data_IF_898291552801
#
_entry.id   IF_898291552801
#
_cell.length_a   1.000
_cell.length_b   1.000
_cell.length_c   1.000
_cell.angle_alpha   90.00
_cell.angle_beta   90.00
_cell.angle_gamma   90.00
#
_symmetry.space_group_name_H-M   'P 1'
#
loop_
_entity.id
_entity.type
_entity.pdbx_description
1 polymer ?
#
# COMPACT_ATOMS: atom_id res chain seq x y z
N UNK A 1 4.30 31.40 -4.10
CA UNK A 1 3.20 30.76 -3.16
C UNK A 1 2.87 29.67 -3.76
N UNK A 2 2.92 28.73 -2.35
CA UNK A 2 1.92 27.51 -2.74
C UNK A 2 0.70 27.00 -3.62
N UNK A 3 0.60 26.63 -4.21
CA UNK A 3 -0.83 26.65 -5.20
C UNK A 3 -1.60 25.94 -4.10
N UNK A 4 -2.46 26.61 -3.81
CA UNK A 4 -3.92 25.94 -2.87
C UNK A 4 -4.28 25.10 -3.48
N UNK A 5 -4.53 23.52 -3.19
CA UNK A 5 -5.56 22.63 -3.71
C UNK A 5 -7.19 22.63 -3.64
N UNK A 6 -8.23 22.26 -3.44
CA UNK A 6 -9.30 21.74 -2.80
C UNK A 6 -9.87 20.51 -2.75
N UNK A 7 -9.53 20.18 -1.86
CA UNK A 7 -9.96 18.68 -1.05
C UNK A 7 -11.61 18.32 -1.02
N UNK A 8 -11.65 17.52 -1.11
CA UNK A 8 -13.69 16.71 -0.70
C UNK A 8 -13.22 16.13 0.46
N UNK A 9 -13.89 16.54 1.46
CA UNK A 9 -13.71 15.99 3.06
C UNK A 9 -15.41 15.35 3.34
N UNK A 10 -15.89 14.35 3.94
CA UNK A 10 -17.20 14.43 4.61
C UNK A 10 -17.21 15.71 5.34
N UNK A 11 -18.52 15.48 6.16
CA UNK A 11 -18.17 16.31 7.69
C UNK A 11 -17.23 16.86 8.14
N UNK A 12 -16.94 17.97 9.04
CA UNK A 12 -16.18 18.59 9.66
C UNK A 12 -15.92 17.35 10.84
N UNK A 13 -16.78 16.49 11.21
CA UNK A 13 -16.55 16.17 12.34
C UNK A 13 -16.79 14.77 12.28
N UNK A 14 -16.48 14.21 10.84
CA UNK A 14 -16.19 12.88 10.45
C UNK A 14 -14.69 12.87 10.27
N UNK A 15 -14.04 11.93 11.90
CA UNK A 15 -12.37 11.70 12.22
C UNK A 15 -12.44 10.35 11.61
N UNK A 16 -11.33 10.03 11.07
CA UNK A 16 -10.31 8.94 11.18
C UNK A 16 -10.65 8.08 12.56
N UNK A 17 -10.35 6.54 12.21
CA UNK A 17 -10.73 5.63 11.32
C UNK A 17 -12.01 5.66 10.54
N UNK A 18 -12.10 5.79 9.42
CA UNK A 18 -13.22 5.65 8.50
C UNK A 18 -12.88 4.78 6.83
N UNK A 19 -13.92 4.28 6.02
CA UNK A 19 -14.09 4.10 4.95
C UNK A 19 -14.92 4.94 4.97
N UNK A 20 -15.23 5.68 3.68
CA UNK A 20 -15.94 6.97 3.16
C UNK A 20 -15.90 6.61 1.64
N UNK A 21 -17.39 6.66 1.03
CA UNK A 21 -17.13 7.04 -0.35
C UNK A 21 -18.03 8.33 -0.95
N UNK A 22 -17.39 8.44 -1.81
CA UNK A 22 -17.44 9.65 -2.74
C UNK A 22 -18.29 9.23 -4.20
N UNK A 23 -19.48 10.33 -5.04
CA UNK A 23 -19.91 10.07 -5.47
C UNK A 23 -20.13 11.13 -6.28
N UNK A 24 -19.68 11.25 -7.86
CA UNK A 24 -20.76 12.07 -8.66
C UNK A 24 -21.58 11.73 -10.21
N UNK A 25 -22.50 12.18 -9.77
CA UNK A 25 -23.80 11.59 -10.95
C UNK A 25 -23.61 12.27 -11.96
N UNK A 26 -23.24 12.03 -13.40
CA UNK A 26 -23.41 13.18 -14.23
C UNK A 26 -23.78 12.21 -16.07
N UNK A 27 -23.92 13.21 -16.59
CA UNK A 27 -24.57 12.49 -18.19
C UNK A 27 -23.66 13.43 -19.03
N UNK A 28 -23.79 11.99 -20.17
CA UNK A 28 -23.27 12.50 -21.26
C UNK A 28 -24.15 12.39 -22.37
N UNK A 29 -24.07 13.02 -23.35
CA UNK A 29 -25.20 13.29 -24.91
C UNK A 29 -24.59 12.31 -25.44
N UNK A 30 -22.98 12.29 -25.67
CA UNK A 30 -22.64 11.43 -27.25
C UNK A 30 -21.14 10.66 -26.35
N UNK A 31 -21.11 9.33 -26.74
CA UNK A 31 -19.57 8.55 -26.58
C UNK A 31 -18.56 10.05 -26.47
N UNK A 32 -17.61 9.59 -25.89
CA UNK A 32 -16.75 10.69 -25.13
C UNK A 32 -15.86 9.99 -24.18
N UNK A 33 -14.63 10.54 -23.62
CA UNK A 33 -13.44 10.33 -22.47
C UNK A 33 -13.81 11.12 -21.15
N UNK A 34 -13.98 10.60 -20.61
CA UNK A 34 -13.74 11.21 -18.79
C UNK A 34 -12.10 11.62 -18.45
N UNK A 35 -11.37 12.45 -18.54
CA UNK A 35 -10.41 12.63 -18.05
C UNK A 35 -9.91 13.03 -16.40
N UNK A 36 -9.18 12.73 -15.78
CA UNK A 36 -9.10 13.44 -14.34
C UNK A 36 -8.21 13.17 -13.71
N UNK A 37 -7.59 14.28 -12.96
CA UNK A 37 -6.30 13.08 -11.40
C UNK A 37 -7.29 13.24 -10.48
N UNK A 38 -6.52 12.34 -9.88
CA UNK A 38 -6.90 11.96 -8.17
C UNK A 38 -6.05 12.42 -7.21
N UNK A 39 -6.11 12.61 -6.28
CA UNK A 39 -4.96 12.09 -4.91
C UNK A 39 -6.30 11.54 -3.93
N UNK A 40 -5.68 11.10 -3.50
CA UNK A 40 -6.60 10.47 -1.99
C UNK A 40 -5.24 11.14 -0.83
N UNK A 41 -5.41 11.03 0.44
CA UNK A 41 -5.08 11.26 1.66
C UNK A 41 -4.06 9.54 2.19
N UNK A 42 -4.86 8.67 2.74
CA UNK A 42 -4.29 7.66 2.70
C UNK A 42 -4.53 6.69 1.14
N UNK A 43 -5.76 6.26 1.30
CA UNK A 43 -5.79 5.39 -0.53
C UNK A 43 -7.09 5.41 -0.60
N UNK A 44 -7.36 5.51 -2.47
CA UNK A 44 -8.71 5.52 -3.03
C UNK A 44 -8.44 4.60 -3.80
N UNK A 45 -9.83 3.70 -4.01
CA UNK A 45 -10.03 3.12 -5.29
C UNK A 45 -11.61 3.84 -5.56
N UNK A 46 -11.45 3.45 -7.09
CA UNK A 46 -12.69 4.35 -8.13
C UNK A 46 -13.12 3.51 -8.88
N UNK A 47 -14.41 3.64 -9.30
CA UNK A 47 -14.96 3.05 -9.75
C UNK A 47 -15.95 3.87 -11.05
N UNK A 48 -16.39 3.86 -12.19
CA UNK A 48 -17.44 4.04 -12.74
C UNK A 48 -18.64 3.22 -13.26
N UNK A 49 -19.72 3.52 -13.10
CA UNK A 49 -20.89 2.59 -12.77
C UNK A 49 -20.83 1.14 -12.13
N UNK A 50 -19.70 1.37 -10.84
CA UNK A 50 -19.55 0.21 -10.13
C UNK A 50 -18.60 -0.89 -10.79
N UNK A 51 -17.98 -0.55 -11.93
CA UNK A 51 -16.61 -1.41 -12.31
C UNK A 51 -14.95 -0.26 -11.79
N UNK A 52 -14.29 -1.13 -11.56
CA UNK A 52 -13.29 -0.46 -10.93
C UNK A 52 -12.25 0.14 -12.28
N UNK A 53 -11.98 1.55 -12.11
CA UNK A 53 -11.14 2.15 -13.19
C UNK A 53 -9.71 2.16 -12.70
N UNK A 54 -9.66 2.73 -10.93
CA UNK A 54 -8.12 3.03 -10.46
C UNK A 54 -7.83 3.03 -9.59
N UNK A 55 -6.93 3.29 -8.79
CA UNK A 55 -6.54 3.09 -7.49
C UNK A 55 -4.93 3.94 -7.24
N UNK A 56 -5.11 4.52 -6.01
CA UNK A 56 -3.42 5.51 -5.42
C UNK A 56 -4.16 6.22 -4.31
N UNK A 57 -3.20 7.38 -4.49
CA UNK A 57 -2.46 7.42 -5.03
C UNK A 57 -0.95 6.65 -4.82
N UNK A 58 0.07 6.53 -5.19
CA UNK A 58 0.93 5.46 -4.96
C UNK A 58 1.48 6.04 -3.17
N UNK A 59 1.88 4.90 -2.56
CA UNK A 59 2.79 5.27 -1.19
C UNK A 59 4.17 5.91 -1.49
N UNK A 60 3.79 6.76 -0.68
CA UNK A 60 5.19 8.05 -0.33
C UNK A 60 5.45 8.78 0.71
N UNK A 61 6.42 9.96 0.63
CA UNK A 61 6.54 10.54 2.02
C UNK A 61 5.66 11.61 2.22
N UNK A 62 5.48 11.86 2.92
CA UNK A 62 4.89 13.97 3.00
C UNK A 62 5.43 14.69 2.37
N UNK A 63 6.76 14.69 1.78
CA UNK A 63 7.21 15.99 0.88
C UNK A 63 6.86 15.37 -0.48
N UNK A 64 6.34 14.57 -0.92
CA UNK A 64 6.25 14.03 -2.58
C UNK A 64 4.65 13.12 -2.49
N UNK A 65 4.07 14.22 -2.51
CA UNK A 65 2.53 13.28 -2.34
C UNK A 65 2.00 13.16 -3.89
N UNK A 66 1.82 11.94 -4.04
CA UNK A 66 1.66 12.05 -5.63
C UNK A 66 0.02 12.02 -6.40
N UNK A 67 -0.24 12.47 -7.24
CA UNK A 67 -1.56 12.38 -7.99
C UNK A 67 -1.51 10.99 -8.91
N UNK A 68 -2.74 10.66 -9.28
CA UNK A 68 -3.18 9.69 -10.29
C UNK A 68 -3.52 10.15 -11.39
N UNK A 69 -3.77 9.70 -12.49
CA UNK A 69 -4.25 10.16 -13.50
C UNK A 69 -5.25 8.96 -14.33
N UNK A 70 -6.74 9.50 -14.79
CA UNK A 70 -7.39 8.86 -15.26
C UNK A 70 -7.89 9.10 -16.83
N UNK A 71 -8.29 7.56 -17.89
CA UNK A 71 -8.65 8.15 -19.13
C UNK A 71 -9.36 7.22 -19.14
N UNK A 72 -10.96 7.06 -18.80
CA UNK A 72 -11.49 6.29 -19.48
C UNK A 72 -13.01 6.52 -20.24
N UNK A 73 -13.24 5.42 -21.56
CA UNK A 73 -14.18 5.78 -22.63
C UNK A 73 -15.65 6.18 -21.58
N UNK A 74 -16.87 6.77 -22.29
CA UNK A 74 -18.01 6.80 -21.52
C UNK A 74 -19.05 6.73 -22.78
N UNK A 75 -19.77 5.85 -22.55
CA UNK A 75 -21.19 5.78 -23.77
C UNK A 75 -22.09 7.05 -23.32
N UNK A 76 -22.32 7.64 -24.53
CA UNK A 76 -24.32 8.59 -24.24
C UNK A 76 -24.72 7.66 -23.22
N UNK A 77 -25.08 8.39 -22.27
CA UNK A 77 -26.22 7.78 -21.19
C UNK A 77 -25.79 9.15 -19.73
N UNK A 78 -26.32 8.18 -18.74
CA UNK A 78 -26.26 8.68 -17.16
C UNK A 78 -25.42 7.41 -16.80
N UNK A 79 -24.19 8.26 -15.98
CA UNK A 79 -22.82 8.02 -15.45
C UNK A 79 -22.87 7.91 -14.05
N UNK A 80 -22.01 6.99 -13.18
CA UNK A 80 -21.47 7.54 -11.63
C UNK A 80 -20.08 7.20 -11.60
N UNK A 81 -19.64 7.89 -11.19
CA UNK A 81 -18.01 7.71 -10.95
C UNK A 81 -18.28 7.85 -9.40
N UNK A 82 -17.57 6.96 -8.63
CA UNK A 82 -17.39 7.18 -7.56
C UNK A 82 -15.99 6.57 -6.60
N UNK A 83 -15.83 6.79 -5.61
CA UNK A 83 -14.38 6.55 -4.59
C UNK A 83 -14.17 6.29 -3.60
N UNK A 84 -13.94 5.61 -3.30
CA UNK A 84 -13.84 4.32 -1.71
C UNK A 84 -12.68 4.98 -1.20
N UNK A 85 -12.44 5.98 -0.19
CA UNK A 85 -11.51 6.52 0.38
C UNK A 85 -11.21 6.01 1.55
N UNK A 86 -10.36 5.28 1.82
CA UNK A 86 -9.89 4.28 3.33
C UNK A 86 -8.93 5.96 3.76
N UNK A 87 -9.32 6.31 5.11
CA UNK A 87 -8.52 7.33 5.71
C UNK A 87 -8.69 6.53 7.16
N UNK A 88 -7.31 5.48 8.08
CA UNK A 88 -7.15 5.21 9.21
C UNK A 88 -6.98 6.12 10.27
N UNK A 89 -5.95 7.10 9.67
CA UNK A 89 -5.25 8.07 11.15
C UNK A 89 -4.03 7.13 11.39
N UNK A 90 -3.37 7.97 12.59
CA UNK A 90 -2.00 7.43 12.62
C UNK A 90 -2.09 6.25 13.48
N UNK A 91 -3.27 6.27 13.83
CA UNK A 91 -3.62 5.04 14.74
C UNK A 91 -3.39 3.61 14.32
N UNK A 92 -4.09 3.95 12.94
CA UNK A 92 -5.10 2.50 12.65
C UNK A 92 -4.14 2.30 11.18
N UNK A 93 -3.48 3.18 10.64
CA UNK A 93 -3.16 3.16 9.22
C UNK A 93 -1.95 1.92 9.01
N UNK A 94 -1.94 1.30 8.11
CA UNK A 94 -0.87 0.98 7.39
C UNK A 94 0.66 1.06 7.82
N UNK A 95 1.74 0.76 8.59
CA UNK A 95 2.94 1.11 9.33
C UNK A 95 3.90 1.90 8.24
N UNK A 96 3.96 1.33 6.95
CA UNK A 96 4.52 1.91 5.86
C UNK A 96 3.70 3.11 4.75
N UNK A 97 2.56 3.64 5.19
CA UNK A 97 1.76 4.32 5.18
C UNK A 97 2.01 5.44 5.92
N UNK A 98 1.80 6.91 5.31
CA UNK A 98 1.80 8.15 6.04
C UNK A 98 0.58 8.67 5.84
N UNK A 99 0.03 9.51 6.76
CA UNK A 99 -1.24 10.15 7.23
C UNK A 99 -0.46 11.92 7.06
N UNK A 100 -1.49 12.40 6.70
CA UNK A 100 -1.52 14.05 6.84
C UNK A 100 -2.95 14.96 7.29
N UNK A 101 -3.71 14.88 6.09
CA UNK A 101 -5.13 15.39 6.70
C UNK A 101 -6.25 14.56 5.41
N UNK A 102 -7.06 13.58 5.60
CA UNK A 102 -8.05 12.84 4.72
C UNK A 102 -8.69 13.72 3.95
N UNK A 103 -9.17 13.22 3.00
CA UNK A 103 -9.37 13.86 1.51
C UNK A 103 -9.43 13.55 0.61
N UNK A 104 -10.24 13.55 -0.07
CA UNK A 104 -9.98 13.08 -1.92
C UNK A 104 -10.15 14.60 -2.82
N UNK A 105 -8.95 14.48 -3.31
CA UNK A 105 -8.47 15.69 -4.73
C UNK A 105 -9.13 15.25 -5.87
N UNK A 106 -9.92 15.94 -6.77
CA UNK A 106 -10.19 15.42 -7.80
C UNK A 106 -10.04 16.79 -8.73
N UNK A 107 -9.28 16.66 -9.90
CA UNK A 107 -8.97 17.88 -11.06
C UNK A 107 -9.68 17.26 -12.02
N UNK A 108 -10.49 17.55 -12.74
CA UNK A 108 -11.54 17.03 -14.01
C UNK A 108 -10.90 17.98 -15.20
N UNK A 109 -10.69 16.97 -16.36
CA UNK A 109 -9.99 18.14 -17.67
C UNK A 109 -11.32 17.71 -18.53
N UNK A 110 -11.91 17.21 -18.70
CA UNK A 110 -13.21 17.07 -19.57
C UNK A 110 -14.32 17.77 -19.39
N UNK A 111 -14.55 18.15 -18.60
CA UNK A 111 -15.99 19.34 -18.12
C UNK A 111 -17.28 18.22 -17.80
N UNK A 112 -16.93 16.97 -17.47
CA UNK A 112 -17.83 16.06 -17.26
C UNK A 112 -18.40 16.48 -15.95
N UNK A 113 -17.69 16.21 -15.17
CA UNK A 113 -18.66 16.19 -13.60
C UNK A 113 -18.95 16.75 -13.00
N UNK A 114 -20.03 16.76 -12.45
CA UNK A 114 -20.97 17.99 -11.48
C UNK A 114 -19.72 18.44 -10.76
N UNK A 115 -20.40 19.51 -10.09
CA UNK A 115 -19.45 19.99 -8.81
C UNK A 115 -20.11 19.62 -7.85
N UNK A 116 -21.50 18.87 -7.46
CA UNK A 116 -22.63 18.88 -6.60
C UNK A 116 -22.03 17.12 -6.29
N UNK A 117 -20.83 16.74 -5.76
CA UNK A 117 -20.20 16.28 -4.84
C UNK A 117 -20.66 15.45 -3.65
N UNK A 118 -20.87 14.41 -3.71
CA UNK A 118 -21.80 14.03 -2.67
C UNK A 118 -21.14 13.06 -1.82
N UNK A 119 -20.90 12.05 -0.48
CA UNK A 119 -19.94 11.10 0.69
C UNK A 119 -21.51 10.71 1.41
N UNK A 120 -21.12 9.29 1.63
CA UNK A 120 -21.82 8.66 2.16
C UNK A 120 -20.10 7.63 3.13
N UNK A 121 -20.83 7.76 4.47
CA UNK A 121 -19.78 6.68 5.52
C UNK A 121 -20.15 5.66 5.19
N UNK A 122 -19.33 4.33 5.26
CA UNK A 122 -19.25 3.15 5.60
C UNK A 122 -19.65 2.94 7.43
N UNK A 123 -20.76 2.41 7.81
CA UNK A 123 -21.31 1.77 9.33
C UNK A 123 -20.08 0.90 9.53
N UNK A 124 -18.95 1.15 9.65
CA UNK A 124 -18.01 -0.10 10.25
C UNK A 124 -17.00 0.33 10.93
N UNK A 125 -16.32 -0.83 11.89
CA UNK A 125 -15.11 -0.27 13.14
C UNK A 125 -14.03 -1.20 12.30
N UNK A 126 -12.75 -0.24 12.85
CA UNK A 126 -11.36 -1.39 12.34
C UNK A 126 -10.62 -1.81 13.57
N UNK A 127 -10.42 -3.01 13.38
CA UNK A 127 -9.40 -3.52 14.76
C UNK A 127 -8.10 -4.14 13.82
N UNK A 128 -7.09 -3.83 14.84
CA UNK A 128 -5.79 -3.51 14.39
C UNK A 128 -5.49 -5.18 13.52
N UNK A 129 -4.18 -5.29 12.52
CA UNK A 129 -3.98 -6.12 12.15
C UNK A 129 -3.18 -7.47 12.56
N UNK A 130 -3.89 -8.19 13.71
CA UNK A 130 -2.88 -9.20 13.36
C UNK A 130 -3.07 -10.82 13.26
N UNK A 131 -2.38 -11.40 12.26
CA UNK A 131 -0.80 -11.31 12.84
C UNK A 131 0.05 -10.52 12.07
N UNK A 132 -0.81 -9.71 10.79
CA UNK A 132 0.45 -8.94 10.06
C UNK A 132 0.27 -7.32 10.50
N UNK A 133 0.72 -7.18 11.59
CA UNK A 133 1.02 -5.68 12.12
C UNK A 133 1.09 -4.86 11.29
N UNK A 134 1.79 -4.87 9.93
CA UNK A 134 2.52 -3.79 9.53
C UNK A 134 1.28 -3.81 8.25
N UNK A 135 0.06 -4.39 8.14
CA UNK A 135 -0.97 -3.89 6.99
C UNK A 135 -1.97 -3.10 7.55
N UNK A 136 -2.81 -3.01 6.22
CA UNK A 136 -4.11 -2.18 6.87
C UNK A 136 -4.79 -3.08 7.72
N UNK A 137 -5.17 -2.23 8.51
CA UNK A 137 -6.53 -2.94 10.06
C UNK A 137 -7.24 -3.55 8.72
N UNK A 138 -8.00 -4.22 10.20
CA UNK A 138 -9.17 -5.31 9.44
C UNK A 138 -10.68 -4.68 9.68
N UNK A 139 -11.28 -4.80 8.93
CA UNK A 139 -12.87 -4.00 8.87
C UNK A 139 -13.99 -4.94 8.99
N UNK A 140 -14.68 -4.49 10.64
CA UNK A 140 -16.09 -5.29 11.04
C UNK A 140 -17.19 -3.69 10.24
N UNK A 141 -18.34 -4.36 9.32
CA UNK A 141 -19.01 -3.30 8.85
C UNK A 141 -20.69 -4.00 10.28
N UNK A 142 -21.05 -3.02 10.63
CA UNK A 142 -21.92 -3.04 11.23
C UNK A 142 -23.42 -3.50 10.52
N UNK A 143 -24.37 -3.91 10.91
CA UNK A 143 -25.34 -4.28 10.16
C UNK A 143 -26.73 -3.03 9.65
N UNK A 144 -26.54 -3.61 8.16
CA UNK A 144 -27.43 -1.85 7.75
C UNK A 144 -26.27 -1.56 7.19
N UNK A 145 -25.58 -1.97 7.00
CA UNK A 145 -24.36 -0.92 6.27
C UNK A 145 -24.52 -1.11 4.78
N UNK A 146 -24.16 0.22 3.87
CA UNK A 146 -24.78 0.24 2.26
C UNK A 146 -23.19 -0.24 1.67
N UNK A 147 -23.08 -1.91 1.52
CA UNK A 147 -22.13 -2.71 0.46
C UNK A 147 -22.30 -2.40 -0.74
N UNK A 148 -23.39 -1.89 -0.89
CA UNK A 148 -23.01 -1.28 -2.43
C UNK A 148 -22.58 -0.20 -2.88
N UNK A 149 -22.13 1.20 -2.32
CA UNK A 149 -22.10 2.06 -2.07
C UNK A 149 -20.66 2.39 -2.85
N UNK A 150 -20.05 1.14 -3.21
CA UNK A 150 -18.65 1.29 -4.02
C UNK A 150 -19.92 1.94 -5.46
N UNK A 151 -21.09 1.35 -5.95
CA UNK A 151 -21.95 1.84 -7.39
C UNK A 151 -22.22 3.10 -7.21
N UNK A 152 -22.23 3.81 -6.17
CA UNK A 152 -22.65 5.09 -5.58
C UNK A 152 -24.10 5.07 -6.12
N UNK A 153 -24.73 4.05 -5.44
CA UNK A 153 -26.31 3.81 -5.00
C UNK A 153 -26.35 3.94 -3.42
N UNK A 154 -27.95 3.73 -3.45
CA UNK A 154 -28.10 2.83 -2.05
C UNK A 154 -27.56 4.05 -0.97
N UNK A 155 -28.61 3.97 0.53
CA UNK A 155 -28.64 4.93 1.70
C UNK A 155 -28.87 6.01 1.32
N UNK A 156 -28.09 7.05 2.73
CA UNK A 156 -28.02 8.78 2.19
C UNK A 156 -26.88 8.98 1.94
N UNK A 157 -26.69 10.38 0.93
CA UNK A 157 -25.75 10.85 0.39
C UNK A 157 -25.88 12.57 0.99
N UNK A 158 -24.46 12.92 1.17
CA UNK A 158 -24.41 13.69 1.91
C UNK A 158 -23.65 15.01 1.06
N UNK A 159 -23.59 16.05 0.78
CA UNK A 159 -22.80 16.99 0.54
C UNK A 159 -21.25 17.17 0.69
N UNK A 160 -20.23 17.33 0.35
CA UNK A 160 -19.42 17.03 0.60
C UNK A 160 -18.72 18.71 1.32
N UNK A 161 -17.40 18.35 1.82
CA UNK A 161 -17.04 20.08 2.14
C UNK A 161 -16.09 19.98 1.53
N UNK A 162 -15.49 21.31 0.92
CA UNK A 162 -14.57 21.78 -0.01
C UNK A 162 -13.56 22.23 1.11
N UNK A 163 -12.49 22.05 0.97
CA UNK A 163 -11.53 22.02 1.77
C UNK A 163 -10.07 22.17 1.39
N UNK A 164 -9.68 23.92 1.91
CA UNK A 164 -8.16 24.02 1.14
C UNK A 164 -6.94 23.17 1.66
N UNK A 165 -6.03 22.75 0.66
CA UNK A 165 -4.69 22.03 1.10
C UNK A 165 -3.49 22.84 0.30
N UNK A 166 -2.57 22.73 0.92
CA UNK A 166 -1.25 23.29 0.77
C UNK A 166 -0.57 22.31 0.38
N UNK A 167 -0.47 20.78 0.63
CA UNK A 167 0.50 20.29 0.35
C UNK A 167 0.64 20.04 -1.04
N UNK A 168 1.96 19.53 -1.71
CA UNK A 168 2.51 19.80 -3.18
C UNK A 168 1.46 18.23 -3.80
N UNK A 169 1.57 18.31 -5.00
CA UNK A 169 0.77 17.18 -5.82
C UNK A 169 1.56 16.81 -6.91
N UNK A 170 2.68 15.92 -6.68
CA UNK A 170 3.66 15.08 -7.86
C UNK A 170 3.31 14.51 -8.91
N UNK A 171 3.21 14.55 -10.02
CA UNK A 171 3.09 13.30 -10.70
C UNK A 171 3.09 11.69 -10.69
N UNK A 172 2.77 10.72 -11.11
CA UNK A 172 3.12 9.32 -10.74
C UNK A 172 4.03 9.37 -11.07
N UNK A 173 5.06 8.50 -10.24
CA UNK A 173 6.30 7.88 -10.60
C UNK A 173 6.60 6.53 -11.26
N UNK A 174 5.43 5.84 -10.58
CA UNK A 174 5.47 4.19 -11.24
C UNK A 174 3.92 4.46 -12.32
N UNK A 175 4.70 3.15 -13.09
CA UNK A 175 2.99 2.35 -13.68
C UNK A 175 2.19 1.62 -12.78
N UNK A 176 0.90 1.88 -12.80
CA UNK A 176 -0.60 1.21 -12.31
C UNK A 176 0.19 -0.40 -11.94
N UNK A 177 -0.42 -0.53 -10.78
CA UNK A 177 -0.23 -2.20 -10.30
C UNK A 177 -0.60 -3.28 -11.23
N UNK A 178 -0.25 -3.97 -11.50
CA UNK A 178 -0.73 -5.29 -12.66
C UNK A 178 -2.00 -5.72 -11.53
N UNK A 179 -3.12 -6.36 -12.15
CA UNK A 179 -4.54 -6.55 -11.59
C UNK A 179 -5.01 -8.08 -13.05
N UNK A 180 -4.13 -9.21 -12.88
CA UNK A 180 -4.25 -10.37 -13.87
C UNK A 180 -4.99 -11.03 -13.18
N UNK A 181 -6.43 -11.42 -13.26
CA UNK A 181 -7.12 -12.68 -13.19
C UNK A 181 -6.32 -13.98 -12.35
N UNK A 182 -6.29 -14.76 -11.22
CA UNK A 182 -5.77 -15.21 -10.62
C UNK A 182 -7.16 -16.44 -10.71
N UNK A 183 -6.86 -17.32 -11.76
CA UNK A 183 -8.05 -18.85 -11.72
C UNK A 183 -7.30 -20.23 -11.19
N UNK A 184 -5.59 -20.38 -10.99
CA UNK A 184 -4.85 -21.44 -10.15
C UNK A 184 -5.12 -21.47 -9.02
N UNK A 185 -6.47 -21.88 -8.76
CA UNK A 185 -6.83 -22.49 -7.24
C UNK A 185 -7.66 -23.38 -7.17
N UNK A 186 -7.45 -24.69 -5.98
CA UNK A 186 -8.26 -25.19 -5.53
C UNK A 186 -9.41 -24.74 -4.59
N UNK A 187 -10.57 -25.04 -4.87
CA UNK A 187 -11.78 -24.78 -3.67
C UNK A 187 -12.38 -25.73 -3.23
N UNK A 188 -12.46 -25.67 -1.86
CA UNK A 188 -12.70 -26.92 -1.08
C UNK A 188 -14.07 -25.67 -0.11
N UNK A 189 -15.10 -25.84 -0.36
CA UNK A 189 -16.23 -25.28 -0.14
C UNK A 189 -15.72 -23.52 0.13
N UNK A 190 -15.60 -23.55 1.53
CA UNK A 190 -15.43 -21.73 1.82
C UNK A 190 -13.83 -21.46 2.02
N UNK A 191 -12.90 -22.51 1.19
CA UNK A 191 -11.82 -22.46 1.26
C UNK A 191 -11.04 -22.69 0.17
N UNK A 192 -10.25 -21.70 -0.45
CA UNK A 192 -9.58 -21.31 -1.34
C UNK A 192 -7.67 -21.29 -0.84
N UNK A 193 -7.34 -22.42 -1.88
CA UNK A 193 -5.68 -23.11 -1.86
C UNK A 193 -5.32 -22.70 -3.04
N UNK A 194 -4.39 -21.14 -3.36
CA UNK A 194 -3.77 -21.23 -4.37
C UNK A 194 -2.50 -21.85 -4.94
N UNK A 195 -2.23 -22.22 -6.28
CA UNK A 195 -0.74 -23.01 -6.42
C UNK A 195 0.41 -22.13 -5.97
N UNK A 196 0.39 -20.91 -5.93
CA UNK A 196 1.36 -20.55 -5.76
C UNK A 196 1.08 -19.03 -5.00
N UNK A 197 2.46 -18.65 -4.24
CA UNK A 197 2.14 -17.32 -3.43
C UNK A 197 2.17 -15.90 -3.95
N UNK A 198 1.19 -15.24 -3.39
CA UNK A 198 0.93 -14.01 -4.81
C UNK A 198 0.04 -13.09 -4.03
N UNK A 199 0.24 -11.80 -4.33
CA UNK A 199 -0.63 -10.69 -3.34
C UNK A 199 -1.69 -10.56 -4.13
N UNK A 200 -2.50 -10.91 -3.97
CA UNK A 200 -4.46 -10.96 -4.00
C UNK A 200 -5.39 -9.94 -3.87
N UNK A 201 -5.77 -9.49 -4.47
CA UNK A 201 -7.31 -8.72 -4.62
C UNK A 201 -9.02 -9.38 -4.61
N UNK A 202 -9.13 -9.73 -3.79
CA UNK A 202 -10.59 -10.49 -3.88
C UNK A 202 -11.79 -9.72 -4.35
N UNK A 203 -12.79 -9.97 -4.94
CA UNK A 203 -13.84 -10.08 -5.79
C UNK A 203 -14.78 -11.14 -5.38
N UNK A 204 -16.22 -10.79 -4.26
CA UNK A 204 -17.01 -12.14 -3.93
C UNK A 204 -18.46 -11.57 -3.69
N UNK A 205 -19.04 -12.54 -4.40
CA UNK A 205 -20.82 -11.90 -5.03
C UNK A 205 -21.21 -13.10 -4.00
N UNK A 206 -22.06 -12.52 -3.05
CA UNK A 206 -22.65 -12.83 -2.24
C UNK A 206 -24.12 -12.94 -2.54
N UNK A 207 -24.88 -14.20 -1.58
CA UNK A 207 -26.76 -13.49 -1.53
C UNK A 207 -26.53 -14.11 -0.09
N UNK A 208 -27.22 -12.60 0.50
CA UNK A 208 -27.41 -12.53 2.12
C UNK A 208 -29.19 -12.80 1.91
N UNK A 209 -29.78 -12.72 3.67
CA UNK A 209 -29.08 -12.38 4.99
C UNK A 209 -28.07 -12.81 5.41
N UNK A 210 -27.12 -12.65 6.41
CA UNK A 210 -26.51 -13.59 7.02
C UNK A 210 -25.07 -12.85 7.47
N UNK A 211 -23.86 -13.16 7.84
CA UNK A 211 -22.52 -12.76 8.47
C UNK A 211 -21.83 -13.49 7.49
N UNK A 212 -20.67 -12.96 7.15
CA UNK A 212 -19.16 -13.24 6.10
C UNK A 212 -18.41 -12.75 7.06
N UNK A 213 -17.08 -13.65 6.95
CA UNK A 213 -16.10 -13.40 7.52
C UNK A 213 -14.76 -13.98 6.82
N UNK A 214 -14.24 -13.33 6.06
CA UNK A 214 -12.94 -13.25 5.16
C UNK A 214 -11.70 -13.16 5.92
N UNK A 215 -10.46 -13.92 5.41
CA UNK A 215 -9.23 -13.90 5.94
C UNK A 215 -7.76 -14.59 5.07
N UNK A 216 -6.90 -14.02 4.75
CA UNK A 216 -6.30 -14.69 4.48
C UNK A 216 -5.00 -14.69 5.00
N UNK A 217 -3.69 -15.98 4.64
CA UNK A 217 -2.96 -16.63 5.19
C UNK A 217 -1.89 -16.94 4.54
N UNK A 218 -0.65 -16.80 4.87
CA UNK A 218 0.64 -16.93 4.30
C UNK A 218 0.30 -18.29 3.94
N UNK A 219 1.10 -19.22 4.39
CA UNK A 219 1.17 -20.78 3.91
C UNK A 219 -0.33 -21.39 3.44
N UNK A 220 -0.02 -22.42 2.46
CA UNK A 220 -0.96 -23.16 2.44
C UNK A 220 -1.23 -24.30 3.59
N UNK A 221 -1.99 -23.91 4.42
CA UNK A 221 -2.40 -24.91 5.56
C UNK A 221 -3.21 -25.84 5.02
N UNK A 222 -3.39 -27.04 4.91
CA UNK A 222 -4.22 -28.29 5.02
C UNK A 222 -5.64 -27.59 5.28
N UNK A 223 -5.62 -27.42 6.48
CA UNK A 223 -7.52 -26.97 6.95
C UNK A 223 -6.96 -25.65 7.98
N UNK A 224 -7.93 -25.37 8.51
CA UNK A 224 -8.23 -24.41 9.72
C UNK A 224 -7.84 -24.35 10.96
N UNK A 225 -7.44 -26.26 11.04
CA UNK A 225 -7.01 -26.26 12.61
C UNK A 225 -5.58 -26.57 12.80
N UNK A 226 -4.91 -26.47 11.65
CA UNK A 226 -2.87 -26.11 11.70
C UNK A 226 -2.95 -24.67 11.88
N UNK A 227 -3.78 -23.27 11.65
CA UNK A 227 -3.26 -22.50 12.60
C UNK A 227 -2.93 -22.15 13.87
N UNK A 228 -2.14 -21.63 13.92
CA UNK A 228 -1.36 -21.34 15.36
C UNK A 228 -2.84 -20.90 16.34
N UNK A 229 -3.28 -21.33 17.78
CA UNK A 229 -4.44 -21.15 17.94
C UNK A 229 -4.46 -19.92 18.72
N UNK A 230 -3.38 -18.65 18.62
CA UNK A 230 -3.28 -16.95 18.95
C UNK A 230 -3.71 -16.68 17.46
N UNK A 231 -3.93 -17.32 16.14
CA UNK A 231 -4.19 -16.56 15.02
C UNK A 231 -5.41 -17.23 14.66
N UNK A 232 -6.36 -17.99 14.61
CA UNK A 232 -7.74 -18.46 14.73
C UNK A 232 -8.84 -17.66 15.02
N UNK A 233 -8.66 -16.93 16.01
CA UNK A 233 -9.75 -15.59 16.76
C UNK A 233 -9.47 -14.08 16.19
N UNK A 234 -8.38 -13.83 15.55
CA UNK A 234 -8.39 -12.77 14.28
C UNK A 234 -7.93 -12.96 13.18
N UNK A 235 -7.86 -11.54 12.59
CA UNK A 235 -7.20 -11.81 10.57
C UNK A 235 -8.83 -11.69 10.38
N UNK A 236 -9.89 -11.52 10.61
CA UNK A 236 -11.13 -11.37 9.85
C UNK A 236 -11.30 -9.92 9.57
N UNK A 237 -11.81 -10.23 8.21
CA UNK A 237 -13.00 -8.89 7.76
C UNK A 237 -13.89 -9.90 7.68
N UNK A 238 -15.66 -8.87 8.28
CA UNK A 238 -16.67 -8.89 8.60
C UNK A 238 -17.43 -8.35 8.16
N UNK A 239 -18.46 -8.92 7.57
CA UNK A 239 -19.55 -8.24 7.04
C UNK A 239 -20.98 -8.83 7.07
N UNK A 240 -22.12 -7.86 7.48
CA UNK A 240 -23.05 -8.52 7.22
C UNK A 240 -23.91 -7.86 6.56
N UNK A 241 -24.31 -9.05 6.03
CA UNK A 241 -24.94 -8.84 4.72
C UNK A 241 -26.46 -8.85 4.67
N UNK A 242 -27.13 -7.69 4.26
CA UNK A 242 -28.72 -7.25 3.79
C UNK A 242 -29.44 -8.90 2.64
N UNK A 243 -30.46 -8.93 3.14
CA UNK A 243 -31.11 -10.17 2.21
C UNK A 243 -31.25 -9.60 0.43
N UNK A 244 -30.59 -10.14 -0.55
CA UNK A 244 -30.32 -9.60 -1.74
C UNK A 244 -28.68 -10.15 -1.99
N UNK A 245 -28.43 -9.66 -2.89
CA UNK A 245 -27.05 -9.42 -3.83
C UNK A 245 -26.34 -8.73 -3.44
N UNK A 246 -25.30 -8.82 -2.95
CA UNK A 246 -24.22 -8.15 -2.38
C UNK A 246 -22.85 -8.59 -3.75
N UNK A 247 -21.73 -7.46 -4.05
CA UNK A 247 -20.36 -7.91 -3.99
C UNK A 247 -19.78 -6.97 -3.25
N UNK A 248 -18.85 -8.06 -2.87
CA UNK A 248 -17.84 -7.10 -2.04
C UNK A 248 -16.32 -6.98 -2.48
N UNK A 249 -15.49 -6.10 -2.45
CA UNK A 249 -14.44 -5.93 -2.80
C UNK A 249 -13.46 -5.38 -2.14
N UNK A 250 -12.38 -6.47 -1.78
CA UNK A 250 -11.17 -6.19 -0.65
C UNK A 250 -10.80 -5.27 -0.73
N UNK A 251 -10.67 -3.86 0.49
CA UNK A 251 -10.39 -2.47 0.14
C UNK A 251 -8.36 -2.67 0.13
N UNK A 252 -7.92 -3.70 0.21
CA UNK A 252 -6.93 -3.81 0.28
C UNK A 252 -6.18 -5.01 -0.44
N UNK A 253 -5.43 -5.36 -1.19
CA UNK A 253 -4.42 -6.88 -1.38
C UNK A 253 -4.77 -7.77 -0.22
N UNK A 254 -4.10 -8.68 0.03
CA UNK A 254 -3.46 -9.74 1.00
C UNK A 254 -2.48 -10.86 0.05
N UNK A 255 -1.36 -10.83 1.01
CA UNK A 255 -0.63 -11.68 0.65
C UNK A 255 -0.52 -13.15 1.01
N UNK A 256 -0.40 -13.99 0.79
CA UNK A 256 -0.57 -15.51 1.13
C UNK A 256 -0.36 -16.48 -0.21
N UNK A 257 -1.15 -17.67 0.36
CA UNK A 257 -1.28 -19.06 -0.25
C UNK A 257 -3.08 -19.39 -0.32
N UNK A 258 -3.86 -19.18 0.95
CA UNK A 258 -4.76 -19.17 1.02
C UNK A 258 -5.46 -17.97 1.92
N UNK A 259 -7.28 -18.02 1.16
CA UNK A 259 -8.15 -17.35 1.37
C UNK A 259 -9.17 -18.34 2.12
N UNK A 260 -9.98 -17.84 3.28
CA UNK A 260 -10.68 -18.63 3.88
C UNK A 260 -11.99 -18.02 4.03
N UNK A 261 -13.45 -18.58 3.72
CA UNK A 261 -14.25 -18.01 4.53
C UNK A 261 -15.02 -18.35 4.82
N UNK A 262 -15.76 -17.91 6.43
CA UNK A 262 -16.85 -18.38 7.22
C UNK A 262 -18.34 -17.74 7.13
N UNK A 263 -19.00 -18.02 6.59
CA UNK A 263 -20.51 -18.25 6.10
C UNK A 263 -21.57 -18.85 7.74
N UNK A 264 -22.71 -17.85 8.08
CA UNK A 264 -23.14 -17.67 8.91
C UNK A 264 -24.79 -17.58 8.96
N UNK A 265 -25.65 -17.96 9.28
CA UNK A 265 -27.72 -17.61 8.91
C UNK A 265 -27.34 -17.95 7.42
N UNK A 266 -28.06 -17.20 6.50
CA UNK A 266 -28.43 -17.31 4.75
C UNK A 266 -27.50 -16.88 4.02
N UNK A 267 -26.20 -16.56 4.84
CA UNK A 267 -25.11 -16.19 3.62
C UNK A 267 -24.84 -17.38 2.90
N UNK A 268 -24.37 -17.13 1.49
CA UNK A 268 -24.08 -17.59 0.29
C UNK A 268 -23.15 -17.26 -0.52
N UNK A 269 -21.73 -18.03 -0.77
CA UNK A 269 -21.18 -17.31 -1.57
C UNK A 269 -21.68 -18.42 -3.21
N UNK A 270 -21.97 -16.41 -3.98
CA UNK A 270 -22.59 -17.62 -5.13
C UNK A 270 -20.92 -17.53 -5.93
N UNK A 271 -20.10 -16.59 -6.04
CA UNK A 271 -18.72 -16.45 -6.89
C UNK A 271 -17.88 -15.70 -6.17
N UNK A 272 -16.15 -16.51 -6.43
CA UNK A 272 -15.27 -15.70 -6.17
C UNK A 272 -14.31 -15.28 -7.18
N UNK A 273 -13.72 -13.97 -7.33
CA UNK A 273 -12.74 -13.67 -8.39
C UNK A 273 -11.58 -13.20 -7.49
N UNK A 274 -10.01 -13.68 -7.88
CA UNK A 274 -9.18 -13.27 -7.63
C UNK A 274 -8.15 -12.47 -8.90
N UNK A 275 -7.48 -11.59 -8.43
CA UNK A 275 -6.51 -10.83 -9.45
C UNK A 275 -5.38 -10.72 -8.94
N UNK A 276 -4.08 -11.20 -9.51
CA UNK A 276 -2.66 -11.29 -8.67
C UNK A 276 -2.45 -9.56 -9.23
N UNK A 277 -1.83 -8.78 -7.58
CA UNK A 277 -1.69 -7.74 -8.02
C UNK A 277 0.34 -7.66 -7.59
N UNK A 278 0.64 -6.42 -7.79
CA UNK A 278 2.04 -6.16 -7.59
C UNK A 278 2.60 -5.12 -8.86
N UNK A 279 3.97 -4.86 -8.57
CA UNK A 279 4.48 -3.91 -9.32
C UNK A 279 4.81 -4.70 -11.06
N UNK A 280 4.50 -3.96 -12.42
CA UNK A 280 4.77 -4.27 -13.61
C UNK A 280 5.78 -4.52 -14.16
N UNK A 281 6.96 -5.64 -13.40
CA UNK A 281 8.04 -5.24 -13.67
C UNK A 281 8.28 -5.96 -15.51
N UNK A 282 9.40 -5.28 -15.98
CA UNK A 282 9.67 -5.66 -17.13
C UNK A 282 11.06 -6.37 -17.39
N UNK A 283 10.93 -7.43 -17.14
CA UNK A 283 12.26 -8.30 -17.28
C UNK A 283 12.87 -8.37 -18.82
N UNK A 284 14.31 -8.73 -18.64
CA UNK A 284 15.34 -9.00 -19.63
C UNK A 284 16.01 -9.59 -19.61
N UNK A 285 15.76 -10.98 -18.69
CA UNK A 285 16.37 -12.18 -18.94
C UNK A 285 15.18 -12.90 -19.00
N UNK A 286 15.55 -14.90 -19.24
CA UNK A 286 14.58 -15.74 -19.49
C UNK A 286 15.14 -16.37 -17.65
N UNK A 287 14.15 -16.75 -17.00
CA UNK A 287 14.41 -17.30 -15.88
C UNK A 287 14.56 -18.99 -16.04
N UNK A 288 15.16 -19.68 -17.16
CA UNK A 288 15.07 -21.17 -17.80
C UNK A 288 16.37 -21.22 -17.24
N UNK A 289 16.49 -22.83 -16.90
CA UNK A 289 17.93 -22.95 -16.68
C UNK A 289 17.80 -25.01 -16.58
N UNK A 290 18.67 -25.53 -17.71
CA UNK A 290 19.21 -27.02 -17.97
C UNK A 290 18.47 -28.35 -16.65
N UNK A 291 19.00 -27.48 -15.83
CA UNK A 291 18.97 -28.80 -14.55
C UNK A 291 17.57 -27.56 -13.70
N UNK A 292 16.05 -28.72 -13.76
CA UNK A 292 15.21 -28.71 -12.96
C UNK A 292 15.28 -28.28 -11.59
N UNK A 293 16.32 -28.05 -11.01
CA UNK A 293 16.30 -27.48 -9.91
C UNK A 293 16.75 -26.46 -9.46
N UNK A 294 17.37 -25.73 -10.14
CA UNK A 294 17.65 -24.56 -10.70
C UNK A 294 16.84 -23.65 -11.12
N UNK A 295 15.87 -24.46 -12.16
CA UNK A 295 14.95 -23.35 -12.67
C UNK A 295 13.68 -23.46 -11.48
N UNK A 296 13.50 -24.53 -11.05
CA UNK A 296 12.64 -24.22 -9.86
C UNK A 296 13.17 -23.34 -8.98
N UNK A 297 14.51 -22.99 -8.73
CA UNK A 297 14.61 -22.06 -7.52
C UNK A 297 14.70 -20.56 -8.03
N UNK A 298 15.09 -20.69 -9.36
CA UNK A 298 14.22 -19.20 -10.12
C UNK A 298 13.24 -18.64 -10.54
N UNK A 299 12.10 -19.51 -10.25
CA UNK A 299 11.13 -19.56 -10.85
C UNK A 299 10.78 -18.90 -9.05
N UNK A 300 10.82 -19.89 -7.80
CA UNK A 300 10.76 -19.05 -6.81
C UNK A 300 11.36 -17.74 -6.41
N UNK A 301 12.39 -17.50 -6.67
CA UNK A 301 13.45 -16.20 -6.44
C UNK A 301 12.27 -15.01 -7.22
N UNK A 302 12.05 -15.18 -8.47
CA UNK A 302 11.50 -14.24 -9.17
C UNK A 302 9.71 -14.12 -8.59
N UNK A 303 9.35 -15.46 -7.69
CA UNK A 303 8.27 -15.16 -7.08
C UNK A 303 8.04 -14.52 -5.73
N UNK A 304 9.04 -15.04 -5.11
CA UNK A 304 9.74 -13.61 -3.54
C UNK A 304 10.05 -12.31 -4.11
N UNK A 305 10.63 -11.94 -5.10
CA UNK A 305 10.96 -10.54 -5.99
C UNK A 305 9.67 -9.99 -6.31
N UNK A 306 8.72 -10.66 -6.88
CA UNK A 306 7.33 -10.06 -7.35
C UNK A 306 6.93 -9.70 -6.03
N UNK A 307 6.36 -10.40 -5.09
CA UNK A 307 5.83 -10.54 -4.29
C UNK A 307 6.62 -9.20 -3.03
N UNK A 308 7.72 -9.51 -2.89
CA UNK A 308 7.73 -8.10 -2.20
C UNK A 308 8.10 -6.80 -3.13
N UNK A 309 7.34 -6.35 -3.98
CA UNK A 309 7.38 -5.19 -4.89
C UNK A 309 5.99 -4.99 -4.90
N UNK A 310 5.88 -3.61 -4.91
CA UNK A 310 4.28 -3.01 -5.15
C UNK A 310 4.53 -1.97 -5.25
N UNK A 311 4.37 -0.86 -4.58
CA UNK A 311 4.55 0.65 -4.71
C UNK A 311 5.67 1.23 -3.89
N UNK A 312 6.00 0.00 -3.43
CA UNK A 312 7.78 0.58 -2.44
C UNK A 312 8.68 -0.95 -2.66
N UNK A 313 9.68 -1.28 -2.56
CA UNK A 313 10.25 -2.64 -1.97
C UNK A 313 9.84 -2.36 -0.60
N UNK A 314 9.23 -4.14 -0.20
CA UNK A 314 9.03 -4.49 0.93
C UNK A 314 9.89 -5.58 1.40
N UNK A 315 10.23 -5.86 2.87
CA UNK A 315 10.99 -6.89 3.64
C UNK A 315 10.10 -8.07 3.29
N UNK A 316 8.83 -7.85 3.66
CA UNK A 316 7.82 -8.74 3.22
C UNK A 316 6.53 -8.46 3.11
N UNK A 317 5.71 -9.77 1.94
CA UNK A 317 4.38 -9.01 1.84
C UNK A 317 3.22 -9.29 2.62
N UNK A 318 3.69 -10.35 3.39
CA UNK A 318 2.27 -10.36 4.50
C UNK A 318 2.38 -9.89 5.41
N UNK A 319 3.23 -9.68 6.84
CA UNK A 319 3.61 -9.37 7.81
C UNK A 319 3.61 -7.77 7.84
N UNK A 320 4.74 -7.40 7.56
CA UNK A 320 5.23 -5.51 7.62
C UNK A 320 5.06 -5.10 6.64
N UNK A 321 5.39 -5.12 5.64
CA UNK A 321 5.01 -4.33 4.00
C UNK A 321 6.34 -3.40 4.40
N UNK A 322 7.40 -2.85 4.75
CA UNK A 322 7.93 -1.76 5.25
C UNK A 322 9.47 -1.80 4.26
N UNK A 323 9.60 -0.78 3.53
CA UNK A 323 10.86 -0.38 3.03
C UNK A 323 11.90 -0.36 3.46
N UNK A 324 12.80 -1.22 3.72
CA UNK A 324 13.86 -1.33 4.72
C UNK A 324 15.00 -0.93 3.88
N UNK A 325 15.90 -0.14 4.07
CA UNK A 325 17.52 -0.12 3.73
C UNK A 325 18.04 -0.87 3.61
N UNK A 326 18.32 -1.72 4.07
CA UNK A 326 19.20 -2.86 3.74
C UNK A 326 18.94 -3.98 2.78
N UNK A 327 16.82 -4.34 2.99
CA UNK A 327 16.29 -5.14 1.74
C UNK A 327 15.92 -4.12 0.56
N UNK A 328 16.17 -2.91 0.67
CA UNK A 328 16.07 -2.47 -0.81
C UNK A 328 17.18 -2.25 -1.38
N UNK A 329 18.12 -2.01 -0.91
CA UNK A 329 19.42 -2.22 -1.40
C UNK A 329 20.05 -3.65 -2.83
N UNK A 330 19.58 -4.91 -1.29
CA UNK A 330 19.24 -5.97 -2.37
C UNK A 330 18.61 -5.95 -3.53
N UNK A 331 17.41 -6.05 -2.91
CA UNK A 331 16.36 -5.84 -4.26
C UNK A 331 16.60 -4.50 -5.54
N UNK A 332 16.70 -3.72 -5.30
CA UNK A 332 17.70 -2.39 -6.37
C UNK A 332 18.69 -3.21 -7.11
N UNK A 333 19.68 -3.72 -6.44
CA UNK A 333 20.19 -4.15 -7.32
C UNK A 333 20.16 -5.82 -8.44
N UNK A 334 18.97 -6.19 -7.71
CA UNK A 334 18.62 -7.39 -8.53
C UNK A 334 17.65 -6.55 -9.60
N UNK A 335 16.87 -5.49 -9.26
CA UNK A 335 16.29 -5.14 -10.43
C UNK A 335 17.15 -4.36 -11.31
N UNK A 336 18.35 -3.56 -11.22
CA UNK A 336 18.92 -3.62 -12.16
C UNK A 336 19.59 -4.43 -13.30
N UNK A 337 19.76 -5.53 -12.62
CA UNK A 337 20.31 -6.76 -13.38
C UNK A 337 19.08 -7.67 -13.49
N UNK A 338 17.71 -7.82 -13.67
CA UNK A 338 16.76 -8.96 -14.24
C UNK A 338 16.12 -7.83 -15.35
N UNK A 339 15.85 -6.36 -14.84
CA UNK A 339 14.83 -5.59 -15.45
C UNK A 339 15.29 -4.60 -16.38
N UNK A 340 14.44 -4.02 -17.13
CA UNK A 340 14.66 -2.94 -18.23
C UNK A 340 13.88 -1.87 -17.31
N UNK A 341 12.98 -1.69 -16.67
CA UNK A 341 12.68 -0.56 -16.04
C UNK A 341 12.75 -0.41 -14.75
N UNK A 342 13.48 0.74 -14.62
CA UNK A 342 13.89 1.14 -13.37
C UNK A 342 13.09 2.24 -12.44
N UNK A 343 11.81 2.42 -12.91
CA UNK A 343 10.98 3.33 -12.19
C UNK A 343 11.19 3.62 -10.67
N UNK A 344 10.60 1.81 -10.20
CA UNK A 344 10.84 1.51 -8.71
C UNK A 344 12.14 1.60 -8.14
N UNK A 345 13.44 1.52 -8.73
CA UNK A 345 14.48 1.88 -7.72
C UNK A 345 15.01 3.35 -7.69
N UNK A 346 14.62 4.40 -8.86
CA UNK A 346 14.42 5.80 -8.44
C UNK A 346 13.58 6.64 -7.97
N UNK A 347 12.53 6.01 -7.37
CA UNK A 347 11.64 6.07 -6.90
C UNK A 347 11.57 5.82 -5.19
N UNK A 348 12.27 4.30 -5.04
CA UNK A 348 12.93 3.99 -3.65
C UNK A 348 13.79 5.11 -3.70
N UNK A 349 14.91 5.36 -4.18
CA UNK A 349 16.13 6.32 -3.93
C UNK A 349 15.29 7.74 -3.49
N UNK A 350 14.79 8.01 -3.79
CA UNK A 350 13.80 9.66 -3.55
C UNK A 350 13.56 9.39 -2.01
N UNK A 351 12.36 8.82 -2.69
CA UNK A 351 11.26 8.31 -0.58
C UNK A 351 12.27 8.10 0.27
N UNK A 352 13.69 7.25 0.23
CA UNK A 352 14.56 6.98 1.34
C UNK A 352 15.62 7.95 1.55
N UNK A 353 15.84 9.03 0.65
CA UNK A 353 16.61 10.12 0.78
C UNK A 353 15.54 10.97 1.92
N UNK A 354 14.11 11.03 1.63
CA UNK A 354 13.21 11.96 2.78
C UNK A 354 13.49 11.44 3.95
N UNK A 355 14.11 10.18 4.34
CA UNK A 355 14.62 9.41 5.64
C UNK A 355 15.82 10.28 6.42
N UNK A 356 16.49 11.38 6.15
CA UNK A 356 17.42 11.39 6.16
C UNK A 356 17.06 12.85 6.76
N UNK A 357 17.52 13.24 8.14
CA UNK A 357 17.19 14.70 8.59
C UNK A 357 18.01 15.70 8.17
N UNK A 358 18.00 16.97 8.82
CA UNK A 358 19.09 17.78 8.64
C UNK A 358 20.56 17.55 9.31
N UNK A 359 20.49 17.03 10.51
CA UNK A 359 21.27 16.62 10.80
C UNK A 359 22.36 15.13 10.30
N UNK A 360 21.81 14.73 9.53
CA UNK A 360 22.42 13.77 8.59
C UNK A 360 22.13 12.06 9.13
N UNK A 361 20.96 11.98 10.52
CA UNK A 361 20.62 10.61 10.44
C UNK A 361 19.42 10.47 9.75
N UNK A 362 19.80 8.98 9.69
CA UNK A 362 18.76 8.29 8.62
C UNK A 362 17.72 7.17 8.87
N UNK A 363 16.69 7.04 8.77
CA UNK A 363 15.53 6.40 9.80
C UNK A 363 16.20 5.01 8.54
N UNK A 364 15.91 3.59 9.45
CA UNK A 364 15.92 2.50 8.79
C UNK A 364 15.33 1.72 7.67
N UNK A 365 14.22 2.58 7.52
CA UNK A 365 12.95 2.17 6.68
C UNK A 365 12.31 3.39 6.56
N UNK A 366 11.79 3.89 5.53
CA UNK A 366 10.54 5.01 5.25
C UNK A 366 10.24 5.05 3.69
N UNK A 367 8.37 5.42 3.50
CA UNK A 367 7.58 5.84 4.33
C UNK A 367 7.49 4.65 5.62
N UNK A 368 6.94 5.98 6.59
CA UNK A 368 6.28 5.07 7.83
C UNK A 368 4.98 5.64 8.66
N UNK A 369 4.53 5.48 9.45
CA UNK A 369 3.47 6.03 10.38
C UNK A 369 4.26 6.47 11.41
N UNK A 370 5.46 5.45 11.99
CA UNK A 370 6.00 6.17 13.38
C UNK A 370 6.79 7.46 13.04
N UNK A 371 6.97 7.87 11.52
CA UNK A 371 7.09 9.64 11.35
C UNK A 371 6.75 10.59 11.82
N UNK A 372 5.55 10.72 12.88
CA UNK A 372 4.92 11.59 13.05
C UNK A 372 4.94 11.44 15.14
N UNK A 373 6.05 12.53 15.15
CA UNK A 373 6.16 12.87 16.49
C UNK A 373 6.98 14.75 16.46
N UNK A 374 6.08 15.58 16.69
CA UNK A 374 6.06 16.90 16.58
C UNK A 374 5.34 17.17 17.98
N UNK A 375 5.71 17.35 19.42
CA UNK A 375 5.06 17.50 20.79
C UNK A 375 5.88 19.01 20.95
N UNK A 376 5.09 20.03 20.70
CA UNK A 376 5.07 21.21 21.39
C UNK A 376 3.54 20.82 22.78
N UNK A 377 3.57 21.01 24.05
CA UNK A 377 2.64 20.87 24.96
C UNK A 377 2.16 19.25 24.84
N UNK A 378 3.20 18.41 25.14
CA UNK A 378 3.32 17.94 26.97
C UNK A 378 3.10 16.53 26.79
N UNK A 379 2.53 15.40 26.13
CA UNK A 379 2.08 13.77 25.79
C UNK A 379 2.81 13.78 24.53
N UNK A 380 3.45 12.88 24.20
CA UNK A 380 3.80 11.90 23.11
C UNK A 380 4.86 10.89 23.75
N UNK A 381 4.08 9.71 23.97
CA UNK A 381 5.33 8.25 24.08
C UNK A 381 6.41 8.44 23.12
N UNK A 382 7.12 8.57 22.96
CA UNK A 382 8.40 8.45 21.72
C UNK A 382 7.97 7.22 21.27
N UNK A 383 7.63 7.35 19.90
CA UNK A 383 7.74 5.86 19.25
C UNK A 383 9.38 6.27 18.47
N UNK A 384 10.12 5.25 19.34
CA UNK A 384 11.87 5.80 18.99
C UNK A 384 11.97 5.41 17.84
N UNK A 385 12.55 6.26 16.20
CA UNK A 385 12.69 6.24 15.34
C UNK A 385 14.59 5.42 15.71
N UNK A 386 14.24 4.19 14.84
CA UNK A 386 15.17 2.90 15.32
C UNK A 386 16.26 3.61 13.61
N UNK A 387 17.03 3.87 13.80
CA UNK A 387 18.43 4.09 13.88
C UNK A 387 19.26 2.97 13.44
N UNK A 388 19.50 2.90 12.16
CA UNK A 388 20.31 1.27 11.90
C UNK A 388 21.65 1.82 11.52
N UNK A 389 23.06 2.12 11.52
CA UNK A 389 24.39 2.28 11.22
C UNK A 389 24.06 1.93 9.88
N UNK A 390 24.22 0.56 9.91
CA UNK A 390 24.76 -0.38 8.95
C UNK A 390 23.82 0.63 7.58
N UNK A 391 22.55 0.65 7.83
CA UNK A 391 21.79 0.99 6.30
C UNK A 391 21.75 2.32 6.08
N UNK A 392 22.34 3.38 7.31
CA UNK A 392 22.94 4.22 6.27
C UNK A 392 24.19 4.80 5.51
N UNK A 393 25.06 3.58 5.87
CA UNK A 393 26.08 3.23 4.96
C UNK A 393 25.64 2.88 3.67
N UNK A 394 24.42 2.17 3.70
CA UNK A 394 24.28 1.34 2.64
C UNK A 394 23.46 2.28 1.93
N UNK A 395 22.57 2.74 2.27
CA UNK A 395 21.97 4.23 1.46
C UNK A 395 22.85 5.03 0.73
N UNK A 396 23.95 5.61 1.20
CA UNK A 396 25.29 5.53 0.47
C UNK A 396 25.90 5.16 -0.68
N UNK A 397 25.85 3.40 -0.20
CA UNK A 397 25.99 2.50 -1.17
C UNK A 397 24.87 1.93 -2.49
N UNK A 398 23.76 2.23 -1.89
CA UNK A 398 22.92 2.33 -3.04
C UNK A 398 22.69 3.73 -3.93
N UNK A 399 22.78 4.94 -3.63
CA UNK A 399 23.31 6.31 -4.86
C UNK A 399 24.34 5.93 -5.72
N UNK A 400 25.53 5.09 -4.87
CA UNK A 400 26.70 4.73 -5.61
C UNK A 400 26.66 3.88 -6.78
N UNK A 401 25.68 2.58 -6.42
CA UNK A 401 25.93 1.76 -7.15
C UNK A 401 24.52 2.00 -8.21
N UNK A 402 23.45 2.65 -7.95
CA UNK A 402 23.02 3.20 -8.81
C UNK A 402 24.06 4.28 -9.67
N UNK A 403 24.99 4.82 -9.19
CA UNK A 403 26.15 5.56 -9.80
C UNK A 403 26.93 5.11 -10.73
N UNK A 404 26.93 3.79 -11.02
CA UNK A 404 28.17 3.03 -11.30
C UNK A 404 27.17 2.17 -12.51
N UNK A 405 25.77 2.59 -12.30
CA UNK A 405 25.19 1.95 -13.40
C UNK A 405 24.24 2.13 -14.59
N UNK A 406 24.18 3.73 -14.71
CA UNK A 406 23.43 4.78 -15.37
C UNK A 406 24.44 5.18 -15.93
N UNK A 407 24.37 6.03 -17.20
CA UNK A 407 24.66 6.94 -17.77
C UNK A 407 23.93 8.49 -17.77
N UNK A 408 23.17 8.31 -16.81
CA UNK A 408 22.31 9.43 -16.04
C UNK A 408 22.83 10.55 -14.89
N UNK A 409 23.38 11.27 -14.66
CA UNK A 409 23.36 11.91 -13.36
C UNK A 409 22.62 12.77 -13.01
N UNK A 410 21.52 12.97 -13.38
CA UNK A 410 20.50 14.04 -12.76
C UNK A 410 19.89 13.55 -11.83
N UNK A 411 19.32 12.22 -11.29
CA UNK A 411 18.38 11.93 -10.27
C UNK A 411 19.83 11.67 -8.64
N UNK A 412 21.52 11.28 -9.19
CA UNK A 412 22.68 12.09 -8.47
C UNK A 412 23.19 13.17 -7.82
N UNK A 413 22.73 13.75 -9.17
CA UNK A 413 22.26 15.66 -8.58
C UNK A 413 21.39 15.86 -7.68
N UNK A 414 20.28 15.35 -7.87
CA UNK A 414 18.80 15.54 -7.13
C UNK A 414 19.43 15.00 -5.75
N UNK A 415 20.38 13.81 -5.48
CA UNK A 415 19.73 13.29 -4.18
C UNK A 415 21.12 13.98 -3.45
N UNK A 416 22.27 14.41 -4.04
CA UNK A 416 23.60 14.90 -3.01
C UNK A 416 23.31 16.05 -2.27
N UNK A 417 22.51 17.09 -2.53
CA UNK A 417 22.05 17.51 -1.36
C UNK A 417 21.56 16.81 -0.02
N UNK A 418 20.83 15.92 0.23
CA UNK A 418 20.69 14.59 1.42
C UNK A 418 21.79 14.12 1.58
N UNK A 419 22.86 13.90 0.60
CA UNK A 419 23.79 12.57 1.22
C UNK A 419 24.79 13.35 1.85
N UNK A 420 25.30 14.77 1.56
CA UNK A 420 26.04 15.48 2.14
C UNK A 420 25.79 15.29 3.62
N UNK A 421 24.98 16.09 4.42
CA UNK A 421 24.97 15.60 6.17
C UNK A 421 24.75 14.41 6.09
N UNK A 422 24.13 13.59 5.24
CA UNK A 422 24.62 12.26 6.16
C UNK A 422 26.44 11.48 6.10
N UNK A 423 27.03 11.88 4.79
CA UNK A 423 28.09 11.55 4.94
C UNK A 423 29.33 12.47 6.11
N UNK A 424 28.89 13.61 6.04
CA UNK A 424 29.56 14.62 7.54
C UNK A 424 29.28 13.95 8.74
N UNK A 425 27.42 13.14 9.05
CA UNK A 425 26.97 12.48 9.72
C UNK A 425 27.74 11.02 10.13
N UNK A 426 28.48 10.29 9.47
CA UNK A 426 28.94 9.35 9.17
C UNK A 426 30.69 9.43 9.42
N UNK A 427 31.25 10.81 8.98
CA UNK A 427 32.60 10.99 9.41
C UNK A 427 32.62 11.46 10.96
N UNK A 428 31.49 12.35 11.71
CA UNK A 428 31.86 12.58 12.37
C UNK A 428 32.09 11.38 13.31
N UNK A 429 31.34 10.30 13.43
CA UNK A 429 31.11 8.91 14.00
C UNK A 429 32.83 7.82 13.77
N UNK A 430 33.84 8.51 13.03
CA UNK A 430 34.88 7.99 12.70
C UNK A 430 35.65 8.08 13.71
N UNK A 431 36.20 6.72 14.91
CA UNK A 431 37.09 7.68 15.64
C UNK A 431 38.69 7.42 15.17
N UNK A 432 39.56 7.89 15.94
CA UNK A 432 40.50 7.99 16.30
C UNK A 432 41.52 6.64 15.65
N UNK A 433 40.91 5.69 16.21
CA UNK A 433 40.90 3.84 15.55
C UNK A 433 40.63 3.48 14.15
N UNK A 434 40.39 4.71 13.89
CA UNK A 434 39.66 4.10 12.26
C UNK A 434 38.46 3.42 12.27
N UNK A 435 37.83 3.08 13.29
CA UNK A 435 36.50 2.78 14.01
C UNK A 435 35.30 3.13 13.75
N UNK A 436 34.11 2.91 13.23
CA UNK A 436 32.88 3.89 12.92
C UNK A 436 32.30 2.94 14.34
N UNK A 437 31.75 4.29 15.32
CA UNK A 437 30.55 4.25 16.27
C UNK A 437 29.90 5.31 15.99
N UNK A 438 28.83 4.60 15.69
CA UNK A 438 27.27 5.75 15.44
C UNK A 438 26.21 5.20 16.50
N UNK A 439 25.90 6.41 17.18
CA UNK A 439 24.44 6.17 18.12
C UNK A 439 22.82 5.47 16.83
N UNK A 440 22.55 4.37 17.70
CA UNK A 440 21.50 3.34 17.39
C UNK A 440 21.16 2.14 17.52
N UNK A 441 20.90 1.22 16.95
CA UNK A 441 20.56 -0.12 16.44
C UNK A 441 21.67 -0.98 15.79
N UNK A 442 23.12 -1.47 16.43
CA UNK A 442 24.00 -1.82 16.12
C UNK A 442 23.71 -3.48 15.47
N UNK A 443 22.50 -3.64 14.65
CA UNK A 443 21.78 -3.87 13.85
C UNK A 443 22.68 -4.67 12.73
N UNK A 444 23.37 -5.74 12.57
CA UNK A 444 24.41 -6.28 11.67
C UNK A 444 23.44 -8.11 10.76
N UNK A 445 22.75 -8.84 11.03
CA UNK A 445 22.10 -10.11 10.86
C UNK A 445 21.33 -10.79 12.31
N UNK A 446 20.69 -11.54 11.28
CA UNK A 446 19.73 -12.74 12.63
C UNK A 446 20.91 -13.94 12.68
N UNK A 447 21.72 -13.77 13.65
CA UNK A 447 22.31 -14.79 13.99
C UNK A 447 21.62 -15.88 15.19
N UNK A 448 21.85 -16.43 15.74
CA UNK A 448 21.27 -17.47 16.71
C UNK A 448 21.87 -16.89 18.08
N UNK A 449 22.92 -16.79 18.03
CA UNK A 449 23.79 -16.21 18.90
C UNK A 449 23.79 -15.10 19.75
N UNK A 450 23.16 -14.07 18.28
CA UNK A 450 23.31 -12.65 18.22
C UNK A 450 21.84 -11.79 18.88
N UNK A 451 21.99 -11.67 20.17
CA UNK A 451 20.68 -10.21 20.45
C UNK A 451 20.37 -9.37 19.72
N UNK A 452 19.24 -9.52 19.43
CA UNK A 452 18.21 -8.63 18.89
C UNK A 452 19.38 -7.91 17.20
N UNK A 453 20.04 -9.08 16.81
CA UNK A 453 20.96 -9.24 15.62
C UNK A 453 21.99 -8.38 15.67
N UNK A 454 22.54 -7.68 17.00
CA UNK A 454 23.80 -7.38 17.04
C UNK A 454 25.06 -8.36 17.64
N UNK A 455 26.42 -8.16 16.82
CA UNK A 455 27.29 -8.74 17.29
C UNK A 455 27.78 -9.37 19.15
N UNK A 456 27.88 -10.32 19.47
CA UNK A 456 28.93 -10.26 20.90
C UNK A 456 29.80 -9.08 20.56
N UNK A 457 29.98 -8.38 21.95
CA UNK A 457 30.59 -7.26 22.20
C UNK A 457 30.57 -5.88 21.15
N UNK A 458 29.65 -6.17 20.52
CA UNK A 458 28.77 -4.62 19.65
C UNK A 458 28.04 -3.91 19.87
#
# INVERSE_FOLDING_TARGET
>A
MAKTTLWMIPDLHVHPPYLVYFRNCFKVESDTQLRFRFSAEERAMLFLDGKRIAEGPERSGLQHWHYGEVTVPVSAGEHILSAQLLALGPALTAYAQMSLAPGLYVQEDSNLLSPDWQYQQLDCRFVPPVPDWGTYARLHCAPGCNLQAYRGVGGEWQPVILAEDCRELHPPQLPPMKYLPDTDFRQEQTLFHFAEYALRWGVYHFQGPGQVKIRHLEPAYANASELPPATREHNWDILQLPPGEVVWHDYWFRAGQTTELQLEGGAVLKQAEFFRTGYPHRYKVDFTHPEPAHERLLELSRRTFECCTFETYMDCPFYEQLMYVGDTRVQALITYTICSDWCLPRKALRTLAEAIDTAGNMQNRYPGKEIAVRPCWGRAIAQVQVYIPSFSLFFLSMVHDYARLRDDDSLVQELLPRLRPLAENTRRHLCQDGLLRMPGWNFIDWLPNWQSGVTPGG
#
